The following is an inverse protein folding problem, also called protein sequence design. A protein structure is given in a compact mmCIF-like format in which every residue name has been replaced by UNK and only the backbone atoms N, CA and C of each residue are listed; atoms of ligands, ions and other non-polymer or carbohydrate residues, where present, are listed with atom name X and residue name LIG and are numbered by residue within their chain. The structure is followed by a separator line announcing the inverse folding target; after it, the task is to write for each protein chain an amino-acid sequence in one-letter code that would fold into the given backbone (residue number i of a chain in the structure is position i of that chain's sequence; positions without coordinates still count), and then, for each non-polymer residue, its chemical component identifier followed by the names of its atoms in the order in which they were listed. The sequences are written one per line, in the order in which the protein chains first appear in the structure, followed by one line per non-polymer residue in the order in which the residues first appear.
data_IF_096608364647
#
_entry.id   IF_096608364647
#
_cell.length_a   1.000
_cell.length_b   1.000
_cell.length_c   1.000
_cell.angle_alpha   90.00
_cell.angle_beta   90.00
_cell.angle_gamma   90.00
#
_symmetry.space_group_name_H-M   'P 1'
#
loop_
_entity.id
_entity.type
_entity.pdbx_description
1 polymer ?
#
# COMPACT_ATOMS: atom_id res chain seq x y z
N UNK A 1 20.00 -2.13 -1.98
CA UNK A 1 20.04 -1.81 -3.10
C UNK A 1 18.71 -1.75 -3.84
N UNK A 2 18.34 -0.60 -4.10
CA UNK A 2 17.59 -0.11 -4.95
C UNK A 2 17.50 -0.32 -6.86
N UNK A 3 16.43 -0.73 -7.14
CA UNK A 3 16.71 -0.87 -8.97
C UNK A 3 15.82 0.18 -8.83
N UNK A 4 16.13 1.38 -10.23
CA UNK A 4 15.33 2.44 -10.63
C UNK A 4 13.72 1.62 -11.14
N UNK A 5 12.58 2.31 -10.78
CA UNK A 5 11.42 1.87 -11.12
C UNK A 5 10.66 3.03 -11.98
N UNK A 6 10.83 2.94 -13.30
CA UNK A 6 9.92 4.23 -13.91
C UNK A 6 8.48 4.06 -13.23
N UNK A 7 7.47 5.65 -13.14
CA UNK A 7 6.58 5.78 -11.80
C UNK A 7 5.04 5.32 -12.99
N UNK A 8 5.09 5.54 -14.37
CA UNK A 8 4.45 5.18 -15.08
C UNK A 8 3.61 3.41 -15.57
N UNK A 9 5.20 2.86 -15.45
CA UNK A 9 4.73 1.53 -15.57
C UNK A 9 4.30 1.18 -14.31
N UNK A 10 5.37 1.57 -13.09
CA UNK A 10 4.26 1.38 -11.73
C UNK A 10 3.07 1.21 -11.75
N UNK A 11 2.50 2.08 -11.99
CA UNK A 11 1.10 2.84 -11.99
C UNK A 11 0.27 1.88 -13.01
N UNK A 12 0.38 1.32 -14.25
CA UNK A 12 0.01 0.63 -14.53
C UNK A 12 0.05 -0.47 -14.10
N UNK A 13 1.41 -1.12 -13.94
CA UNK A 13 1.08 -2.53 -12.64
C UNK A 13 0.45 -2.98 -11.82
N UNK A 14 0.27 -1.76 -11.34
CA UNK A 14 -0.77 -1.50 -9.74
C UNK A 14 -2.25 -1.96 -9.81
N UNK A 15 -2.31 -1.18 -11.39
CA UNK A 15 -3.84 -1.50 -11.77
C UNK A 15 -4.16 -2.68 -12.43
N UNK A 16 -2.99 -3.84 -12.84
CA UNK A 16 -3.39 -5.58 -12.92
C UNK A 16 -3.80 -5.97 -11.92
N UNK A 17 -3.34 -5.87 -10.70
CA UNK A 17 -3.01 -6.20 -9.30
C UNK A 17 -4.29 -6.21 -8.51
N UNK A 18 -5.37 -5.11 -9.29
CA UNK A 18 -6.64 -5.49 -8.39
C UNK A 18 -6.91 -4.42 -7.15
N UNK A 19 -8.22 -4.27 -6.74
CA UNK A 19 -8.81 -2.87 -6.11
C UNK A 19 -8.11 -3.02 -4.81
N UNK A 20 -8.36 -4.15 -4.03
CA UNK A 20 -7.81 -4.57 -2.78
C UNK A 20 -6.11 -4.85 -2.26
N UNK A 21 -5.66 -3.84 -1.68
CA UNK A 21 -4.33 -3.76 -1.21
C UNK A 21 -4.00 -3.59 0.43
N UNK A 22 -3.18 -4.58 1.09
CA UNK A 22 -2.76 -4.51 2.69
C UNK A 22 -2.55 -2.98 2.41
N UNK A 23 -2.58 -2.42 3.65
CA UNK A 23 -1.72 -1.17 4.21
C UNK A 23 -1.38 -1.73 5.94
N UNK A 24 -0.22 -1.65 6.05
CA UNK A 24 0.80 -1.86 7.02
C UNK A 24 0.95 -0.33 7.75
N UNK A 25 0.85 -0.37 8.86
CA UNK A 25 1.31 0.84 9.50
C UNK A 25 1.96 0.05 10.97
N UNK A 26 2.97 1.08 11.49
CA UNK A 26 3.76 0.69 12.76
C UNK A 26 2.80 1.47 13.93
N UNK A 27 2.40 -0.12 14.76
CA UNK A 27 1.61 0.66 16.20
C UNK A 27 2.97 0.36 17.01
N UNK A 28 2.29 1.29 18.11
CA UNK A 28 3.09 0.61 19.71
C UNK A 28 3.11 -0.79 20.01
N UNK A 29 1.81 -1.71 19.46
CA UNK A 29 1.81 -2.90 19.53
C UNK A 29 2.48 -3.69 18.91
N UNK A 30 2.93 -3.40 17.71
CA UNK A 30 3.11 -4.32 16.91
C UNK A 30 2.90 -3.58 15.44
N UNK A 31 2.93 -4.03 14.45
CA UNK A 31 2.24 -4.10 12.82
C UNK A 31 0.94 -4.24 12.71
N UNK A 32 0.12 -2.58 12.64
CA UNK A 32 -1.30 -3.21 12.30
C UNK A 32 -1.37 -3.36 10.62
N UNK A 33 -2.50 -4.23 10.58
CA UNK A 33 -2.91 -4.62 8.94
C UNK A 33 -3.87 -4.61 8.24
N UNK A 34 -4.45 -3.71 7.71
CA UNK A 34 -5.78 -3.87 7.02
C UNK A 34 -6.00 -3.46 5.18
N UNK A 35 -6.78 -4.53 4.84
CA UNK A 35 -7.20 -4.02 3.14
C UNK A 35 -7.80 -3.01 3.45
N UNK A 36 -7.72 -1.81 2.04
CA UNK A 36 -8.10 -0.75 1.15
C UNK A 36 -8.07 -0.83 0.05
N UNK A 37 -9.01 -0.14 -0.61
CA UNK A 37 -8.89 0.45 -1.78
C UNK A 37 -8.46 1.70 -2.08
N UNK A 38 -7.15 1.71 -2.38
CA UNK A 38 -6.34 2.69 -3.07
C UNK A 38 -6.62 3.43 -4.07
N UNK A 39 -6.48 4.77 -4.35
CA UNK A 39 -6.86 5.20 -6.00
C UNK A 39 -5.66 6.42 -6.03
N UNK A 40 -5.33 6.70 -7.24
CA UNK A 40 -4.73 7.62 -7.85
C UNK A 40 -5.34 8.99 -7.86
N UNK A 41 -4.89 9.63 -7.78
CA UNK A 41 -5.15 11.49 -7.26
C UNK A 41 -4.37 12.22 -7.91
N UNK A 42 -3.51 13.01 -8.86
CA UNK A 42 -2.36 14.04 -9.24
C UNK A 42 -1.23 13.05 -8.44
N UNK A 43 -0.72 12.06 -8.99
CA UNK A 43 0.45 11.21 -8.79
C UNK A 43 0.69 11.08 -7.55
N UNK A 44 -0.46 11.21 -6.54
CA UNK A 44 -0.22 10.16 -5.44
C UNK A 44 -1.15 9.68 -5.44
N UNK A 45 -1.57 8.52 -4.22
CA UNK A 45 -1.64 7.30 -3.63
C UNK A 45 -2.99 7.79 -2.35
N UNK A 46 -3.86 8.21 -2.83
CA UNK A 46 -5.18 8.34 -2.07
C UNK A 46 -6.29 7.36 -1.23
N UNK A 47 -6.10 7.33 0.12
CA UNK A 47 -7.15 6.35 0.75
C UNK A 47 -7.71 6.62 1.65
N UNK A 48 -8.81 5.92 2.27
CA UNK A 48 -9.49 6.10 3.62
C UNK A 48 -8.75 5.64 4.63
N UNK A 49 -8.78 5.87 5.60
CA UNK A 49 -7.78 5.63 6.95
C UNK A 49 -8.78 5.66 8.01
N UNK A 50 -9.13 4.77 9.11
CA UNK A 50 -9.66 4.08 9.92
C UNK A 50 -8.59 4.66 11.23
N UNK A 51 -9.40 4.63 12.32
CA UNK A 51 -8.76 5.72 13.49
C UNK A 51 -7.55 5.07 14.17
N UNK A 52 -7.33 3.80 13.89
CA UNK A 52 -5.83 3.25 14.60
C UNK A 52 -4.81 3.38 13.39
N UNK A 53 -5.22 3.03 11.95
CA UNK A 53 -4.56 3.49 10.78
C UNK A 53 -3.87 5.01 10.80
N UNK A 54 -4.86 5.63 11.05
CA UNK A 54 -4.66 7.04 11.01
C UNK A 54 -3.61 7.60 12.19
N UNK A 55 -4.29 7.37 13.69
CA UNK A 55 -3.41 7.28 14.58
C UNK A 55 -1.58 7.07 14.55
N UNK A 56 -1.34 5.84 13.72
CA UNK A 56 -0.21 5.23 13.74
C UNK A 56 0.54 6.07 12.42
N UNK A 57 -0.12 6.43 11.77
CA UNK A 57 0.10 6.81 10.40
C UNK A 57 0.86 8.88 10.80
N UNK A 58 0.27 8.85 11.57
CA UNK A 58 0.30 10.38 12.18
C UNK A 58 1.46 10.51 13.27
N UNK A 59 1.74 9.29 13.94
CA UNK A 59 2.72 9.49 14.74
C UNK A 59 3.89 8.83 14.25
N UNK A 60 3.82 7.70 12.92
CA UNK A 60 4.91 7.62 12.11
C UNK A 60 4.14 7.29 11.18
N UNK A 61 4.76 8.37 10.23
CA UNK A 61 4.19 8.50 8.64
C UNK A 61 5.05 7.29 7.53
N UNK A 62 5.74 6.45 8.01
CA UNK A 62 6.48 5.73 6.99
C UNK A 62 5.45 4.62 7.37
N UNK A 63 4.93 4.44 5.76
CA UNK A 63 3.50 3.10 5.95
C UNK A 63 3.77 2.10 4.39
N UNK A 64 3.58 0.93 4.49
CA UNK A 64 3.68 0.26 3.26
C UNK A 64 2.26 0.09 2.82
N UNK A 65 2.50 -0.26 1.71
CA UNK A 65 1.26 -0.56 0.95
C UNK A 65 1.73 -1.98 -0.61
N UNK A 66 0.94 -3.64 -0.07
CA UNK A 66 1.28 -4.99 -0.79
C UNK A 66 -0.24 -5.00 -1.14
N UNK A 67 0.38 -5.19 -2.34
CA UNK A 67 -0.46 -6.18 -3.23
C UNK A 67 -0.37 -7.49 -3.65
N UNK A 68 -0.74 -8.13 -2.97
CA UNK A 68 -0.75 -9.40 -2.81
C UNK A 68 -0.68 -9.89 -4.26
N UNK A 69 -0.07 -11.35 -4.79
CA UNK A 69 -0.12 -11.79 -6.00
C UNK A 69 -0.93 -12.74 -6.26
N UNK A 70 -1.91 -12.18 -7.70
CA UNK A 70 -3.24 -12.68 -7.99
C UNK A 70 -3.77 -14.11 -7.87
N UNK A 71 -2.07 -15.10 -7.78
CA UNK A 71 -2.66 -16.62 -7.65
C UNK A 71 -1.15 -16.91 -6.56
N UNK A 72 -1.27 -18.03 -5.63
CA UNK A 72 -0.33 -18.66 -5.12
C UNK A 72 1.30 -18.79 -6.09
N UNK A 73 2.34 -18.55 -5.54
CA UNK A 73 3.36 -17.80 -6.12
C UNK A 73 3.55 -16.83 -7.64
N UNK A 74 2.62 -15.88 -7.67
CA UNK A 74 3.08 -15.10 -7.94
C UNK A 74 3.40 -14.30 -6.89
N UNK A 75 4.04 -12.92 -7.04
CA UNK A 75 4.67 -12.16 -6.63
C UNK A 75 4.11 -11.31 -6.37
N UNK A 76 4.48 -10.70 -5.27
CA UNK A 76 3.46 -9.45 -4.59
C UNK A 76 4.43 -7.61 -4.88
N UNK A 77 3.54 -6.80 -5.12
CA UNK A 77 4.68 -5.51 -4.96
C UNK A 77 4.52 -4.95 -3.42
#
# INVERSE_FOLDING_TARGET
MSVAVDLDSLRARIGEMGDLVFLLTAGQGGPHVVAVAPQWEGGVIVMGAGRTTAANAGARPQVTLLWPGADLGAYSL
#
